data_IF_958683856165
#
_entry.id   IF_958683856165
#
_cell.length_a   1.000
_cell.length_b   1.000
_cell.length_c   1.000
_cell.angle_alpha   90.00
_cell.angle_beta   90.00
_cell.angle_gamma   90.00
#
_symmetry.space_group_name_H-M   'P 1'
#
loop_
_entity.id
_entity.type
_entity.pdbx_description
1 polymer ?
#
# COMPACT_ATOMS: atom_id res chain seq x y z
N UNK A 1 25.36 -51.00 9.85
CA UNK A 1 24.21 -51.41 10.28
C UNK A 1 23.98 -51.83 11.55
N UNK A 2 23.50 -50.98 12.33
CA UNK A 2 21.97 -50.07 11.97
C UNK A 2 22.43 -48.60 12.44
N UNK A 3 22.53 -48.05 12.75
CA UNK A 3 21.74 -46.39 13.63
C UNK A 3 20.71 -46.54 13.45
N UNK A 4 20.31 -45.89 14.90
CA UNK A 4 19.01 -45.59 15.54
C UNK A 4 18.50 -44.44 14.91
N UNK A 5 17.30 -44.36 14.34
CA UNK A 5 16.52 -43.70 13.95
C UNK A 5 16.44 -42.40 15.38
N UNK A 6 16.74 -40.96 14.50
CA UNK A 6 16.82 -39.85 15.38
C UNK A 6 15.62 -39.43 15.55
N UNK A 7 14.72 -39.15 16.71
CA UNK A 7 13.67 -38.76 17.08
C UNK A 7 13.50 -37.53 16.22
N UNK A 8 13.25 -36.58 15.76
CA UNK A 8 12.58 -35.30 15.54
C UNK A 8 11.71 -34.72 16.61
N UNK A 9 11.93 -33.44 17.33
CA UNK A 9 11.09 -33.31 18.08
C UNK A 9 9.87 -32.58 17.42
N UNK A 10 8.96 -33.07 18.12
CA UNK A 10 7.72 -32.23 17.65
C UNK A 10 7.43 -30.63 17.78
N UNK A 11 7.80 -29.97 16.37
CA UNK A 11 7.99 -28.52 16.33
C UNK A 11 6.02 -28.45 16.46
N UNK A 12 5.32 -28.52 17.52
CA UNK A 12 3.86 -28.07 18.21
C UNK A 12 3.81 -26.33 17.98
N UNK A 13 3.51 -25.90 17.06
CA UNK A 13 2.96 -24.62 17.26
C UNK A 13 1.68 -24.82 18.30
N UNK A 14 1.88 -24.86 19.36
CA UNK A 14 0.71 -24.39 20.46
C UNK A 14 0.15 -23.15 20.19
N UNK A 15 -0.99 -24.11 19.74
CA UNK A 15 -2.19 -23.34 19.53
C UNK A 15 -3.10 -22.65 20.83
N UNK A 16 -2.48 -21.77 20.97
CA UNK A 16 -2.98 -21.34 22.28
C UNK A 16 -4.31 -20.09 22.13
N UNK A 17 -5.40 -20.87 22.06
CA UNK A 17 -6.85 -20.09 22.09
C UNK A 17 -7.05 -19.06 23.00
N UNK A 18 -6.35 -17.76 22.74
CA UNK A 18 -7.13 -16.95 23.93
C UNK A 18 -8.20 -16.26 23.61
N UNK A 19 -9.28 -16.50 24.56
CA UNK A 19 -10.15 -15.77 23.91
C UNK A 19 -10.72 -14.48 23.84
N UNK A 20 -10.67 -13.84 22.98
CA UNK A 20 -10.72 -12.30 22.36
C UNK A 20 -12.39 -12.24 22.54
N UNK A 21 -12.79 -12.21 23.83
CA UNK A 21 -14.61 -11.46 24.11
C UNK A 21 -13.54 -9.94 24.78
N UNK A 22 -13.61 -9.03 25.22
CA UNK A 22 -14.81 -8.22 24.32
C UNK A 22 -14.80 -6.74 24.87
N UNK A 23 -14.20 -6.00 24.15
CA UNK A 23 -14.69 -4.63 23.95
C UNK A 23 -14.53 -3.90 22.85
N UNK A 24 -15.46 -4.06 21.62
CA UNK A 24 -15.89 -4.05 21.10
C UNK A 24 -17.60 -3.00 21.38
N UNK A 25 -16.94 -1.67 21.71
CA UNK A 25 -18.15 -1.08 21.94
C UNK A 25 -18.72 -0.65 20.67
N UNK A 26 -19.76 -1.67 20.16
CA UNK A 26 -20.69 -1.52 19.11
C UNK A 26 -20.52 0.02 18.62
N UNK A 27 -19.37 0.58 17.46
CA UNK A 27 -19.75 1.79 16.42
C UNK A 27 -20.54 1.27 15.21
N UNK A 28 -21.51 0.53 15.55
CA UNK A 28 -22.21 0.51 13.82
C UNK A 28 -21.79 1.77 13.38
N UNK A 29 -21.85 2.02 12.13
CA UNK A 29 -21.93 3.57 11.83
C UNK A 29 -23.28 3.83 11.74
N UNK A 30 -23.19 4.93 12.13
CA UNK A 30 -24.42 5.82 13.30
C UNK A 30 -25.07 6.46 11.27
N UNK A 31 -26.31 5.65 11.03
CA UNK A 31 -27.17 5.78 9.88
C UNK A 31 -27.05 7.78 9.94
N UNK A 32 -27.19 8.20 8.51
CA UNK A 32 -27.07 9.81 8.41
C UNK A 32 -28.61 10.82 9.29
N UNK A 33 -29.51 9.93 9.58
CA UNK A 33 -30.61 10.18 10.60
C UNK A 33 -30.02 10.10 11.69
N UNK A 34 -28.94 9.02 12.42
CA UNK A 34 -28.83 9.50 13.94
C UNK A 34 -27.59 10.06 14.20
N UNK A 35 -26.90 10.51 13.09
CA UNK A 35 -26.20 11.41 13.20
C UNK A 35 -26.42 12.74 13.28
N UNK A 36 -27.64 13.35 12.32
CA UNK A 36 -28.60 14.76 12.49
C UNK A 36 -29.15 14.52 14.55
N UNK A 37 -29.79 13.37 14.59
CA UNK A 37 -30.17 13.64 16.29
C UNK A 37 -29.51 13.61 17.34
N UNK A 38 -28.05 12.90 17.26
CA UNK A 38 -27.10 13.35 18.20
C UNK A 38 -26.31 14.80 18.15
N UNK A 39 -26.60 14.87 16.88
CA UNK A 39 -25.92 16.73 16.44
C UNK A 39 -27.14 17.83 17.25
N UNK A 40 -28.51 17.13 17.28
CA UNK A 40 -29.58 18.13 17.42
C UNK A 40 -29.45 18.45 19.12
N UNK A 41 -29.41 17.03 19.91
CA UNK A 41 -28.92 16.41 21.38
C UNK A 41 -27.71 17.24 21.77
N UNK A 42 -26.89 17.29 20.98
CA UNK A 42 -25.77 17.79 21.18
C UNK A 42 -26.04 20.05 21.66
N UNK A 43 -26.63 20.32 20.73
CA UNK A 43 -27.12 21.54 20.72
C UNK A 43 -28.35 22.32 21.67
N UNK A 44 -28.76 21.22 22.11
CA UNK A 44 -29.89 21.73 22.95
C UNK A 44 -29.69 20.91 24.64
N UNK A 45 -28.52 20.52 24.75
CA UNK A 45 -28.55 19.78 26.18
C UNK A 45 -27.15 20.20 26.77
N UNK A 46 -27.11 20.64 28.12
CA UNK A 46 -25.78 21.42 28.70
C UNK A 46 -24.71 20.01 28.64
N UNK A 47 -25.69 18.74 29.26
CA UNK A 47 -24.84 17.75 29.68
C UNK A 47 -24.52 16.46 28.50
N UNK A 48 -24.87 17.24 27.20
CA UNK A 48 -24.33 16.37 26.39
C UNK A 48 -22.94 16.67 25.31
N UNK A 49 -21.63 15.17 25.95
CA UNK A 49 -20.39 15.17 25.60
C UNK A 49 -20.00 16.52 24.74
N UNK A 50 -20.72 16.68 23.56
CA UNK A 50 -20.51 17.61 22.30
C UNK A 50 -21.20 18.82 22.47
N UNK A 51 -22.08 19.48 23.89
CA UNK A 51 -22.50 20.23 23.70
C UNK A 51 -21.43 21.38 23.87
N UNK A 52 -20.66 22.02 24.33
CA UNK A 52 -19.87 23.03 24.63
C UNK A 52 -18.89 22.70 22.82
N UNK A 53 -18.68 21.86 22.18
CA UNK A 53 -17.99 21.52 20.67
C UNK A 53 -18.98 22.68 20.10
N UNK A 54 -20.29 22.07 19.65
CA UNK A 54 -21.16 22.59 18.94
C UNK A 54 -21.75 24.43 19.35
N UNK A 55 -21.51 24.59 20.58
CA UNK A 55 -22.33 25.91 20.91
C UNK A 55 -21.26 26.78 21.11
N UNK A 56 -20.61 26.73 21.36
CA UNK A 56 -18.61 27.63 21.14
C UNK A 56 -18.14 28.06 20.41
N UNK A 57 -18.20 27.19 19.35
CA UNK A 57 -17.26 27.33 18.38
C UNK A 57 -18.00 27.22 16.96
N UNK A 58 -17.48 28.38 16.60
CA UNK A 58 -17.57 29.18 15.00
C UNK A 58 -16.20 28.20 14.56
N UNK A 59 -16.28 26.91 13.70
CA UNK A 59 -15.28 26.90 13.16
C UNK A 59 -14.34 27.50 12.80
N UNK A 60 -13.32 27.55 13.65
CA UNK A 60 -12.41 28.12 12.98
C UNK A 60 -12.01 28.31 11.49
N UNK A 61 -11.97 29.45 10.78
CA UNK A 61 -12.28 29.59 8.86
C UNK A 61 -10.71 28.18 9.01
N UNK A 62 -11.04 28.04 8.52
CA UNK A 62 -9.74 26.33 7.46
C UNK A 62 -8.69 26.85 7.99
N UNK A 63 -7.88 26.64 8.66
CA UNK A 63 -6.42 27.33 9.39
C UNK A 63 -5.69 27.46 7.73
N UNK A 64 -5.11 28.43 7.98
CA UNK A 64 -4.71 29.01 6.68
C UNK A 64 -3.24 28.29 6.53
N UNK A 65 -3.63 27.49 5.37
CA UNK A 65 -2.28 26.97 4.64
C UNK A 65 -0.91 28.09 4.89
N UNK A 66 -0.13 27.16 5.74
CA UNK A 66 1.47 28.86 5.47
C UNK A 66 1.82 28.40 4.03
N UNK A 67 1.77 26.80 3.90
CA UNK A 67 2.19 26.69 2.37
C UNK A 67 1.19 26.16 1.39
N UNK A 68 -0.06 27.40 0.69
CA UNK A 68 -0.80 27.02 0.00
C UNK A 68 -0.33 26.50 -1.41
N UNK A 69 -0.40 24.93 -1.66
CA UNK A 69 0.07 24.56 -2.87
C UNK A 69 0.00 25.58 -4.63
N UNK A 70 -1.58 26.28 -4.34
CA UNK A 70 -1.63 26.88 -5.43
C UNK A 70 -0.75 28.36 -5.54
N UNK A 71 -0.02 28.88 -4.44
CA UNK A 71 1.18 29.95 -3.85
C UNK A 71 2.17 29.52 -5.21
N UNK A 72 2.86 27.74 -4.34
CA UNK A 72 3.62 27.52 -4.79
C UNK A 72 3.79 27.18 -6.31
N UNK A 73 2.59 26.80 -6.88
CA UNK A 73 2.51 26.06 -8.27
C UNK A 73 2.79 27.48 -8.81
N UNK A 74 1.78 28.51 -8.74
CA UNK A 74 2.20 30.31 -9.18
C UNK A 74 3.48 30.38 -9.29
N UNK A 75 3.71 30.61 -8.36
CA UNK A 75 5.23 31.01 -8.12
C UNK A 75 6.12 30.28 -9.26
N UNK A 76 6.09 29.05 -9.16
CA UNK A 76 7.20 28.55 -10.26
C UNK A 76 6.04 28.67 -11.52
N UNK A 77 5.29 28.85 -12.30
CA UNK A 77 4.53 29.22 -13.08
C UNK A 77 5.16 30.49 -13.63
N UNK A 78 5.39 31.50 -12.92
CA UNK A 78 6.03 32.66 -13.10
C UNK A 78 7.42 32.81 -13.30
N UNK A 79 8.47 31.78 -12.92
CA UNK A 79 9.48 31.96 -12.79
C UNK A 79 10.00 31.12 -14.24
N UNK A 80 9.11 30.71 -14.75
CA UNK A 80 9.35 29.77 -16.28
C UNK A 80 9.22 30.88 -17.32
N UNK A 81 10.24 31.35 -17.53
CA UNK A 81 10.75 31.90 -19.04
C UNK A 81 10.28 31.27 -20.53
N UNK A 82 10.00 30.72 -20.40
CA UNK A 82 9.48 30.24 -21.94
C UNK A 82 8.17 29.94 -22.58
N UNK A 83 7.71 29.68 -23.55
CA UNK A 83 6.43 29.51 -24.52
C UNK A 83 6.30 28.14 -24.29
N UNK A 84 6.48 27.16 -23.15
CA UNK A 84 6.66 25.77 -22.81
C UNK A 84 4.97 25.63 -22.58
N UNK A 85 4.34 25.51 -23.08
CA UNK A 85 2.85 24.85 -22.42
C UNK A 85 2.86 24.84 -21.42
N UNK A 86 1.55 24.98 -20.26
CA UNK A 86 1.42 24.40 -18.68
C UNK A 86 2.07 22.85 -18.76
N UNK A 87 1.43 22.23 -19.45
CA UNK A 87 1.40 20.73 -19.51
C UNK A 87 3.08 20.08 -19.72
N UNK A 88 3.75 20.64 -20.80
CA UNK A 88 4.64 20.00 -21.24
C UNK A 88 5.97 20.81 -20.17
N UNK A 89 5.74 21.81 -19.85
CA UNK A 89 6.69 22.01 -18.26
C UNK A 89 6.36 21.29 -17.26
N UNK A 90 5.15 21.26 -16.91
CA UNK A 90 4.87 20.05 -15.50
C UNK A 90 5.83 18.38 -16.28
N UNK A 91 5.21 17.81 -17.23
CA UNK A 91 6.05 16.51 -17.92
C UNK A 91 7.30 16.77 -18.05
N UNK A 92 7.91 17.88 -18.29
CA UNK A 92 9.48 18.60 -18.30
C UNK A 92 10.07 18.17 -17.05
N UNK A 93 9.16 18.98 -16.02
CA UNK A 93 9.89 19.27 -14.56
C UNK A 93 9.71 18.24 -13.42
N UNK A 94 8.98 17.09 -14.12
CA UNK A 94 8.34 15.88 -13.45
C UNK A 94 9.44 14.84 -13.75
N UNK A 95 9.71 14.34 -15.02
CA UNK A 95 10.73 14.17 -16.02
C UNK A 95 11.89 14.24 -15.51
N UNK A 96 12.57 15.96 -14.98
CA UNK A 96 13.78 15.76 -14.25
C UNK A 96 13.99 15.44 -12.83
N UNK A 97 12.45 15.39 -12.33
CA UNK A 97 12.85 15.61 -10.62
C UNK A 97 12.98 13.76 -10.80
N UNK A 98 12.19 13.00 -11.33
CA UNK A 98 12.29 11.40 -11.57
C UNK A 98 13.28 10.78 -11.72
N UNK A 99 14.21 11.43 -12.82
CA UNK A 99 15.69 11.30 -13.26
C UNK A 99 16.43 11.57 -12.20
N UNK A 100 16.39 12.69 -11.11
CA UNK A 100 17.34 12.98 -10.61
C UNK A 100 17.20 12.58 -8.79
N UNK A 101 16.16 11.51 -8.22
CA UNK A 101 15.49 10.78 -7.27
C UNK A 101 16.55 9.21 -6.71
N UNK A 102 18.16 9.80 -7.96
CA UNK A 102 18.87 8.23 -7.50
C UNK A 102 17.88 7.67 -8.61
N UNK A 103 18.34 6.51 -9.21
CA UNK A 103 17.86 4.94 -9.44
C UNK A 103 17.33 3.59 -8.31
N UNK A 104 16.25 3.87 -7.98
CA UNK A 104 15.29 2.97 -6.82
C UNK A 104 15.22 2.10 -8.26
N UNK A 105 15.32 0.20 -7.77
CA UNK A 105 14.51 -0.49 -8.34
C UNK A 105 13.03 -0.31 -9.55
N UNK A 106 12.57 0.37 -9.34
CA UNK A 106 10.78 1.09 -9.79
C UNK A 106 11.93 2.21 -11.30
N UNK A 107 12.93 2.43 -11.35
CA UNK A 107 13.35 3.22 -12.49
C UNK A 107 13.59 2.40 -13.80
N UNK A 108 13.72 0.78 -13.04
CA UNK A 108 14.12 -0.16 -14.42
C UNK A 108 12.69 -0.22 -14.96
N UNK A 109 11.28 -0.74 -14.22
CA UNK A 109 10.11 -0.86 -14.48
C UNK A 109 9.33 0.25 -14.98
N UNK A 110 9.29 1.60 -14.93
CA UNK A 110 9.04 3.00 -15.19
C UNK A 110 9.93 3.87 -16.41
N UNK A 111 9.97 3.74 -16.99
CA UNK A 111 11.36 4.43 -18.00
C UNK A 111 10.74 5.58 -18.22
N UNK A 112 9.25 6.02 -18.73
CA UNK A 112 9.06 6.85 -18.97
C UNK A 112 7.70 7.54 -17.92
N UNK A 113 7.47 8.39 -17.24
CA UNK A 113 6.89 8.08 -16.26
C UNK A 113 5.49 9.12 -17.01
N UNK A 114 6.12 9.93 -17.97
CA UNK A 114 5.16 10.84 -19.00
C UNK A 114 4.74 9.81 -20.49
N UNK A 115 5.10 9.03 -20.32
CA UNK A 115 4.93 8.16 -21.52
C UNK A 115 4.16 6.77 -21.61
N UNK A 116 3.03 6.97 -21.45
CA UNK A 116 2.09 6.04 -21.89
C UNK A 116 1.89 4.85 -20.44
N UNK A 117 1.08 3.99 -21.47
CA UNK A 117 1.00 2.60 -20.55
C UNK A 117 2.09 1.65 -20.00
N UNK A 118 2.17 1.50 -18.64
CA UNK A 118 3.94 0.21 -18.52
C UNK A 118 2.86 -1.11 -18.95
N UNK A 119 3.35 -1.77 -19.01
CA UNK A 119 3.54 -3.29 -19.57
C UNK A 119 2.60 -3.55 -18.24
N UNK A 120 1.18 -4.67 -18.75
CA UNK A 120 0.15 -4.69 -17.93
C UNK A 120 -1.07 -3.63 -17.12
N UNK A 121 -1.56 -2.43 -17.85
CA UNK A 121 -1.87 -1.43 -17.56
C UNK A 121 -3.99 -1.80 -17.86
N UNK A 122 -3.99 -2.78 -18.93
CA UNK A 122 -4.95 -3.76 -19.01
C UNK A 122 -5.26 -4.66 -17.72
N UNK A 123 -4.57 -5.49 -17.20
CA UNK A 123 -4.92 -5.90 -16.23
C UNK A 123 -5.58 -6.27 -15.64
N UNK A 124 -6.47 -7.16 -14.96
CA UNK A 124 -7.57 -7.03 -13.68
C UNK A 124 -6.67 -6.62 -12.36
N UNK A 125 -7.46 -5.95 -11.62
CA UNK A 125 -7.08 -4.79 -10.37
C UNK A 125 -5.90 -5.56 -10.16
N UNK A 126 -6.27 -7.09 -9.55
CA UNK A 126 -5.56 -7.82 -8.91
C UNK A 126 -4.60 -8.74 -9.33
N UNK A 127 -4.19 -8.45 -10.32
CA UNK A 127 -2.76 -9.09 -11.02
C UNK A 127 -2.19 -8.03 -11.22
N UNK A 128 -2.59 -6.78 -11.62
CA UNK A 128 -1.74 -5.54 -11.61
C UNK A 128 -1.02 -4.99 -10.68
N UNK A 129 -1.89 -5.00 -9.42
CA UNK A 129 -1.84 -4.92 -7.75
C UNK A 129 -0.06 -5.94 -7.82
N UNK A 130 -0.22 -7.30 -7.47
CA UNK A 130 0.20 -8.08 -7.73
C UNK A 130 1.65 -7.77 -8.18
N UNK A 131 2.15 -7.64 -9.71
CA UNK A 131 2.44 -7.26 -10.45
C UNK A 131 3.31 -5.79 -10.28
N UNK A 132 3.02 -5.08 -9.90
CA UNK A 132 3.50 -3.68 -9.40
C UNK A 132 3.97 -3.81 -7.82
N UNK A 133 3.40 -4.62 -6.75
CA UNK A 133 4.08 -4.80 -5.40
C UNK A 133 5.49 -5.64 -5.59
N UNK A 134 5.35 -6.75 -6.77
CA UNK A 134 6.53 -7.63 -7.00
C UNK A 134 7.87 -6.35 -7.83
N UNK A 135 7.28 -5.30 -8.84
CA UNK A 135 8.27 -4.43 -9.38
C UNK A 135 8.55 -3.68 -7.92
N UNK A 136 7.78 -3.35 -7.24
CA UNK A 136 8.20 -2.04 -6.62
C UNK A 136 9.36 -2.61 -5.07
N UNK A 137 8.78 -4.31 -5.19
CA UNK A 137 9.54 -4.93 -3.86
C UNK A 137 8.95 -4.49 -3.06
N UNK A 138 7.87 -3.78 -2.78
CA UNK A 138 7.42 -2.93 -1.69
C UNK A 138 5.48 -3.89 -1.60
N UNK A 139 4.99 -4.09 -0.35
CA UNK A 139 3.84 -4.65 -0.75
C UNK A 139 3.41 -5.29 0.69
N UNK A 140 2.39 -5.83 0.66
CA UNK A 140 2.03 -7.44 2.13
C UNK A 140 2.91 -8.18 1.79
N UNK A 141 3.92 -8.58 1.50
CA UNK A 141 4.64 -9.26 1.90
C UNK A 141 5.10 -9.41 3.68
N UNK A 142 4.85 -11.17 4.20
CA UNK A 142 4.51 -11.78 5.32
C UNK A 142 6.10 -10.54 6.25
N UNK A 143 6.84 -10.41 5.61
CA UNK A 143 8.13 -9.58 6.32
C UNK A 143 7.43 -8.28 6.69
N UNK A 144 6.85 -7.32 6.02
CA UNK A 144 6.24 -5.93 5.84
C UNK A 144 4.94 -6.10 6.55
N UNK A 145 4.66 -7.06 6.95
CA UNK A 145 3.36 -7.42 8.04
C UNK A 145 3.52 -7.40 9.04
N UNK A 146 4.37 -8.28 9.30
CA UNK A 146 5.08 -8.39 10.68
C UNK A 146 5.60 -7.16 11.05
N UNK A 147 6.14 -6.81 10.23
CA UNK A 147 6.30 -4.98 10.65
C UNK A 147 5.40 -3.90 11.34
N UNK A 148 4.60 -4.39 10.66
CA UNK A 148 2.94 -3.60 10.69
C UNK A 148 2.13 -4.11 11.66
N UNK A 149 3.18 -5.21 12.30
CA UNK A 149 1.91 -6.50 13.80
C UNK A 149 0.74 -6.43 12.99
N UNK A 150 0.23 -6.73 11.83
CA UNK A 150 -0.81 -7.50 11.35
C UNK A 150 -0.37 -9.22 11.14
N UNK A 151 0.68 -9.37 11.42
CA UNK A 151 1.02 -10.58 10.86
C UNK A 151 1.96 -11.17 12.54
N UNK A 152 2.13 -12.39 13.03
CA UNK A 152 3.14 -12.78 14.07
C UNK A 152 4.51 -13.48 13.32
N UNK A 153 3.59 -13.99 12.38
CA UNK A 153 5.26 -14.65 11.71
C UNK A 153 5.44 -14.41 9.96
N UNK A 154 6.53 -13.73 9.84
CA UNK A 154 6.84 -13.84 8.48
C UNK A 154 7.34 -14.83 7.77
N UNK A 155 6.74 -16.42 7.79
CA UNK A 155 7.87 -17.15 7.21
C UNK A 155 7.05 -17.86 6.24
N UNK A 156 7.65 -17.77 4.49
CA UNK A 156 7.29 -18.12 3.81
C UNK A 156 6.39 -19.91 3.59
N UNK A 157 5.32 -19.96 3.35
CA UNK A 157 4.64 -21.00 3.03
C UNK A 157 5.76 -22.86 2.40
N UNK A 158 6.53 -21.87 1.44
CA UNK A 158 7.76 -22.53 1.06
C UNK A 158 8.83 -23.09 2.19
N UNK A 159 8.29 -22.54 3.51
CA UNK A 159 9.36 -22.75 4.21
C UNK A 159 10.99 -21.77 4.51
N UNK A 160 10.73 -20.86 3.78
CA UNK A 160 11.79 -20.16 4.14
C UNK A 160 11.50 -19.32 5.76
N UNK A 161 12.43 -18.62 6.59
CA UNK A 161 12.19 -18.19 7.55
C UNK A 161 11.42 -16.64 7.01
N UNK A 162 12.08 -16.10 6.12
CA UNK A 162 11.38 -14.30 6.05
C UNK A 162 10.52 -14.69 4.12
N UNK A 163 9.12 -14.38 4.28
CA UNK A 163 8.90 -14.13 3.27
C UNK A 163 9.26 -12.67 2.19
N UNK A 164 10.42 -11.98 2.04
CA UNK A 164 10.73 -10.67 1.50
C UNK A 164 10.34 -11.08 0.13
N UNK A 165 9.92 -9.95 -0.53
CA UNK A 165 10.20 -9.51 -2.38
C UNK A 165 11.30 -10.28 -2.82
N UNK A 166 12.30 -10.09 -2.60
CA UNK A 166 13.72 -10.80 -2.85
C UNK A 166 13.60 -12.33 -2.89
N UNK A 167 12.88 -12.81 -1.59
CA UNK A 167 12.69 -14.11 -1.66
C UNK A 167 11.76 -15.01 -2.71
N UNK A 168 10.77 -14.17 -2.97
CA UNK A 168 9.39 -14.25 -3.68
C UNK A 168 10.10 -14.46 -5.12
N UNK A 169 10.80 -13.35 -5.85
CA UNK A 169 11.45 -12.99 -7.10
C UNK A 169 12.60 -14.05 -7.35
N UNK A 170 13.65 -14.64 -6.15
CA UNK A 170 14.62 -15.14 -6.54
C UNK A 170 14.66 -16.52 -6.31
N UNK A 171 14.31 -16.86 -5.22
CA UNK A 171 14.18 -18.27 -4.49
C UNK A 171 13.59 -19.11 -4.09
N UNK A 172 12.26 -18.54 -3.96
CA UNK A 172 10.65 -19.02 -3.48
C UNK A 172 10.53 -20.45 -5.22
N UNK A 173 10.59 -21.51 -4.16
CA UNK A 173 9.98 -22.36 -5.26
C UNK A 173 8.69 -22.80 -5.37
N UNK A 174 7.74 -21.82 -4.62
CA UNK A 174 6.18 -22.03 -4.69
C UNK A 174 5.64 -20.80 -5.50
N UNK A 175 6.25 -19.67 -5.40
CA UNK A 175 5.23 -18.40 -5.92
C UNK A 175 6.44 -17.56 -6.59
N UNK A 176 7.43 -18.39 -6.89
CA UNK A 176 8.74 -17.63 -8.34
C UNK A 176 7.81 -17.21 -9.46
N UNK A 177 7.81 -15.97 -9.86
CA UNK A 177 7.62 -15.33 -11.32
C UNK A 177 8.55 -16.51 -11.96
N UNK A 178 8.24 -16.54 -13.58
CA UNK A 178 8.78 -17.52 -14.34
C UNK A 178 10.41 -16.91 -14.56
N UNK A 179 10.56 -15.63 -14.68
CA UNK A 179 11.38 -14.81 -14.58
C UNK A 179 11.74 -13.28 -14.26
N UNK A 180 12.62 -13.13 -13.48
CA UNK A 180 12.89 -11.90 -13.22
C UNK A 180 12.68 -11.01 -14.39
N UNK A 181 13.33 -11.20 -15.47
CA UNK A 181 12.98 -10.53 -16.61
C UNK A 181 11.60 -10.13 -17.46
N UNK A 182 10.74 -10.77 -16.79
CA UNK A 182 9.11 -11.35 -17.25
C UNK A 182 8.34 -10.34 -16.38
N UNK A 183 8.92 -9.50 -15.37
CA UNK A 183 8.53 -8.36 -15.24
C UNK A 183 8.53 -7.12 -15.41
N UNK A 184 9.13 -7.27 -16.45
CA UNK A 184 9.41 -6.08 -17.84
C UNK A 184 8.62 -6.33 -19.11
N UNK A 185 8.91 -7.49 -19.30
CA UNK A 185 8.10 -8.09 -20.87
C UNK A 185 7.14 -8.89 -20.42
N UNK A 186 5.84 -8.60 -19.99
CA UNK A 186 4.97 -9.18 -19.77
C UNK A 186 4.40 -10.64 -20.34
N UNK A 187 5.52 -11.60 -20.84
CA UNK A 187 5.10 -12.64 -21.78
C UNK A 187 3.83 -13.31 -21.54
N UNK A 188 3.89 -14.64 -22.45
CA UNK A 188 2.46 -15.42 -21.66
C UNK A 188 2.41 -16.13 -20.97
N UNK A 189 3.65 -16.15 -20.32
CA UNK A 189 3.92 -17.39 -19.27
C UNK A 189 3.43 -16.78 -18.30
N UNK A 190 4.06 -15.96 -18.07
CA UNK A 190 4.02 -14.12 -16.79
C UNK A 190 2.59 -13.78 -16.64
N UNK A 191 1.96 -14.02 -17.76
CA UNK A 191 0.19 -13.99 -17.74
C UNK A 191 -0.66 -15.12 -16.90
N UNK A 192 -0.31 -16.19 -17.10
CA UNK A 192 -0.81 -17.59 -17.28
C UNK A 192 0.11 -17.55 -15.57
N UNK A 193 1.28 -17.14 -15.38
CA UNK A 193 1.22 -17.32 -13.91
C UNK A 193 0.62 -16.10 -12.99
N UNK A 194 0.42 -15.24 -13.04
CA UNK A 194 -0.15 -14.07 -12.75
C UNK A 194 -1.64 -14.64 -12.39
N UNK A 195 -2.53 -15.00 -13.42
CA UNK A 195 -3.71 -15.67 -12.77
C UNK A 195 -4.03 -17.02 -12.29
N UNK A 196 -2.67 -17.95 -12.28
CA UNK A 196 -3.16 -19.20 -11.41
C UNK A 196 -2.18 -18.92 -10.03
N UNK A 197 -1.49 -17.59 -9.62
CA UNK A 197 -0.86 -17.42 -8.27
C UNK A 197 -1.86 -17.09 -7.41
N UNK A 198 -1.79 -17.88 -5.94
CA UNK A 198 -2.88 -17.79 -5.39
C UNK A 198 -1.67 -16.90 -4.03
N UNK A 199 -1.05 -15.94 -4.26
CA UNK A 199 -0.18 -14.89 -3.73
C UNK A 199 -0.99 -13.61 -3.80
N UNK A 200 -0.93 -13.67 -2.08
CA UNK A 200 -1.85 -12.37 -1.58
C UNK A 200 -0.74 -11.71 -1.19
N UNK A 201 -0.26 -10.45 -2.20
CA UNK A 201 0.81 -9.66 -1.60
C UNK A 201 0.37 -8.48 -0.58
#
# INVERSE_FOLDING_TARGET
MLEQPGERPPRLCEYQHKPWYSLQQNTAPLSGVEVRMQARKAQRHDWHILHNITTTAAPPSRLKSRHPYNKAAHEMLNSTSEDISRDAWLAAAWKQEWQSAGPPHSHCYIWDPGGGAIGGDDLPRWQWTTLNRLRTRVGRFKTSMRKWGLVDCAACECGDPEQTADHIISTCHLYRPPSEASLFDLGPEMLAWLHDTELDL
#
